data_IF_096780704278
#
_entry.id   IF_096780704278
#
_cell.length_a   1.000
_cell.length_b   1.000
_cell.length_c   1.000
_cell.angle_alpha   90.00
_cell.angle_beta   90.00
_cell.angle_gamma   90.00
#
_symmetry.space_group_name_H-M   'P 1'
#
loop_
_entity.id
_entity.type
_entity.pdbx_description
1 polymer ?
#
# COMPACT_ATOMS: atom_id res chain seq x y z
N UNK A 1 -11.62 -27.37 -8.64
CA UNK A 1 -12.16 -26.85 -7.66
C UNK A 1 -13.06 -25.63 -8.23
N UNK A 2 -14.18 -25.32 -7.28
CA UNK A 2 -14.94 -24.26 -7.67
C UNK A 2 -14.32 -23.14 -6.34
N UNK A 3 -14.04 -21.86 -6.25
CA UNK A 3 -13.87 -21.09 -5.89
C UNK A 3 -14.64 -20.15 -6.28
N UNK A 4 -15.33 -19.59 -4.59
CA UNK A 4 -16.04 -18.25 -4.08
C UNK A 4 -15.18 -17.32 -3.97
N UNK A 5 -15.43 -15.70 -3.78
CA UNK A 5 -14.64 -14.41 -3.26
C UNK A 5 -15.16 -14.61 -2.14
N UNK A 6 -13.69 -14.39 -1.18
CA UNK A 6 -13.89 -14.05 -0.14
C UNK A 6 -14.61 -12.57 0.32
N UNK A 7 -15.32 -12.69 1.28
CA UNK A 7 -16.29 -11.31 2.03
C UNK A 7 -14.72 -9.98 2.12
N UNK A 8 -14.97 -9.20 1.88
CA UNK A 8 -14.71 -7.46 1.56
C UNK A 8 -14.26 -7.11 2.63
N UNK A 9 -13.36 -7.45 3.79
CA UNK A 9 -12.86 -7.08 5.00
C UNK A 9 -12.49 -5.87 4.78
N UNK A 10 -11.19 -5.18 4.17
CA UNK A 10 -11.02 -3.76 4.11
C UNK A 10 -12.58 -2.58 4.19
N UNK A 11 -13.31 -3.10 2.86
CA UNK A 11 -14.48 -2.46 2.50
C UNK A 11 -15.54 -2.08 4.07
N UNK A 12 -15.79 -3.16 4.88
CA UNK A 12 -16.90 -3.60 5.68
C UNK A 12 -16.10 -2.63 6.46
N UNK A 13 -15.13 -2.04 6.90
CA UNK A 13 -14.50 -0.90 7.73
C UNK A 13 -15.52 0.52 8.19
N UNK A 14 -16.00 0.64 9.33
CA UNK A 14 -17.02 1.40 9.68
C UNK A 14 -15.69 2.85 10.01
N UNK A 15 -15.79 3.68 9.12
CA UNK A 15 -14.79 5.09 9.36
C UNK A 15 -15.51 5.53 10.20
N UNK A 16 -14.00 6.28 11.19
CA UNK A 16 -14.39 7.12 12.46
C UNK A 16 -12.97 8.18 12.45
N UNK A 17 -13.68 9.26 13.19
CA UNK A 17 -12.74 10.57 12.77
C UNK A 17 -11.93 10.13 13.47
N UNK A 18 -10.48 11.03 12.71
CA UNK A 18 -8.97 11.19 13.30
C UNK A 18 -8.45 9.27 12.48
N UNK A 19 -9.43 8.38 11.86
CA UNK A 19 -8.91 7.21 11.28
C UNK A 19 -8.59 7.38 10.22
N UNK A 20 -7.13 6.91 10.49
CA UNK A 20 -6.28 6.87 9.13
C UNK A 20 -6.36 4.79 8.37
N UNK A 21 -6.63 4.43 7.50
CA UNK A 21 -6.90 3.42 6.91
C UNK A 21 -5.77 3.44 5.68
N UNK A 22 -4.51 2.72 5.93
CA UNK A 22 -3.30 2.69 5.33
C UNK A 22 -3.61 0.88 4.35
N UNK A 23 -3.62 0.91 3.09
CA UNK A 23 -3.74 -0.64 2.37
C UNK A 23 -2.14 -0.97 1.91
N UNK A 24 -2.07 -2.59 1.99
CA UNK A 24 -1.02 -2.72 1.03
C UNK A 24 -1.22 -3.38 -0.47
N UNK A 25 -0.65 -3.47 -1.31
CA UNK A 25 -1.12 -3.76 -2.71
C UNK A 25 0.07 -4.54 -2.68
N UNK A 26 0.14 -5.96 -3.21
CA UNK A 26 1.32 -6.12 -4.22
C UNK A 26 0.68 -5.79 -5.48
N UNK A 27 1.38 -5.74 -6.64
CA UNK A 27 0.76 -6.09 -8.24
C UNK A 27 1.92 -6.12 -8.61
N UNK A 28 1.65 -6.57 -10.26
CA UNK A 28 2.73 -6.99 -11.14
C UNK A 28 2.00 -6.10 -12.39
N UNK A 29 2.93 -5.80 -13.32
CA UNK A 29 2.40 -4.60 -14.24
C UNK A 29 2.15 -3.74 -14.19
N UNK A 30 1.02 -3.62 -14.05
CA UNK A 30 0.20 -1.74 -13.76
C UNK A 30 -0.06 -1.62 -12.83
N UNK A 31 1.10 -1.57 -11.83
CA UNK A 31 -0.02 -1.10 -10.49
C UNK A 31 0.31 -0.30 -9.86
N UNK A 32 0.61 0.94 -10.43
CA UNK A 32 0.72 2.33 -9.98
C UNK A 32 -1.30 2.61 -10.56
N UNK A 33 -1.45 2.07 -11.61
CA UNK A 33 -3.00 2.33 -11.99
C UNK A 33 -4.07 1.40 -10.90
N UNK A 34 -3.54 0.60 -10.65
CA UNK A 34 -4.46 -0.83 -9.85
C UNK A 34 -4.56 -0.11 -8.66
N UNK A 35 -3.02 0.71 -8.02
CA UNK A 35 -3.11 0.97 -6.79
C UNK A 35 -3.71 2.65 -6.70
N UNK A 36 -3.93 3.17 -7.59
CA UNK A 36 -4.83 4.31 -7.09
C UNK A 36 -6.21 4.35 -7.62
N UNK A 37 -6.62 3.38 -8.15
CA UNK A 37 -7.85 2.41 -8.51
C UNK A 37 -8.48 1.88 -6.81
N UNK A 38 -7.50 1.33 -5.84
CA UNK A 38 -7.77 0.75 -5.11
C UNK A 38 -7.76 2.03 -3.51
N UNK A 39 -6.79 2.96 -3.53
CA UNK A 39 -7.12 4.06 -2.83
C UNK A 39 -8.09 4.54 -2.93
N UNK A 40 -8.86 4.94 -4.67
CA UNK A 40 -10.32 5.16 -4.74
C UNK A 40 -11.26 4.58 -4.04
N UNK A 41 -11.41 3.15 -4.11
CA UNK A 41 -12.51 2.51 -4.40
C UNK A 41 -12.64 1.41 -3.16
N UNK A 42 -11.69 1.32 -2.31
CA UNK A 42 -11.10 0.96 -0.61
C UNK A 42 -11.39 2.44 0.06
N UNK A 43 -11.60 3.44 0.15
CA UNK A 43 -11.39 4.75 0.42
C UNK A 43 -10.03 5.05 1.52
N UNK A 44 -9.07 4.74 0.86
CA UNK A 44 -7.83 4.05 2.01
C UNK A 44 -7.41 5.80 2.05
N UNK A 45 -6.80 6.16 2.90
CA UNK A 45 -6.16 7.06 3.18
C UNK A 45 -4.63 7.13 2.33
N UNK A 46 -3.97 6.29 2.54
CA UNK A 46 -2.68 5.61 1.62
C UNK A 46 -2.85 4.42 0.93
N UNK A 47 -2.07 3.75 0.21
CA UNK A 47 -1.86 2.61 -0.67
C UNK A 47 -0.26 2.54 -0.69
N UNK A 48 0.26 1.65 0.07
CA UNK A 48 1.48 1.20 -0.20
C UNK A 48 1.57 0.15 -1.32
N UNK A 49 2.31 0.47 -2.34
CA UNK A 49 2.47 -0.31 -3.57
C UNK A 49 3.54 -1.43 -3.59
N UNK A 50 4.27 -2.17 -3.51
CA UNK A 50 4.92 -2.74 -3.73
C UNK A 50 5.21 -4.12 -5.32
N UNK A 51 6.10 -3.79 -5.85
CA UNK A 51 6.09 -5.10 -6.91
C UNK A 51 6.90 -6.59 -7.06
N UNK A 52 6.41 -7.21 -6.48
CA UNK A 52 6.87 -8.97 -6.12
C UNK A 52 7.50 -9.47 -6.96
N UNK A 53 7.91 -9.25 -8.06
CA UNK A 53 8.58 -9.74 -9.73
C UNK A 53 9.60 -9.00 -9.88
N UNK A 54 9.78 -7.84 -8.67
CA UNK A 54 11.37 -6.67 -8.75
C UNK A 54 12.42 -7.76 -8.10
N UNK A 55 13.86 -7.96 -8.47
CA UNK A 55 14.74 -8.10 -7.98
C UNK A 55 15.24 -7.81 -6.33
N UNK A 56 15.13 -8.02 -5.30
CA UNK A 56 15.24 -7.68 -4.27
C UNK A 56 14.11 -7.17 -3.73
N UNK A 57 13.05 -6.94 -3.81
CA UNK A 57 11.86 -6.57 -3.54
C UNK A 57 10.75 -8.00 -3.30
N UNK A 58 9.81 -7.53 -1.78
CA UNK A 58 8.89 -8.81 -1.84
C UNK A 58 9.27 -9.84 -0.54
N UNK A 59 8.68 -10.92 -1.38
CA UNK A 59 8.82 -11.71 -0.54
C UNK A 59 10.25 -12.82 -0.09
N UNK A 60 10.40 -13.20 1.10
CA UNK A 60 11.81 -13.70 1.22
C UNK A 60 13.22 -13.58 1.22
N UNK A 61 13.41 -11.97 0.64
CA UNK A 61 14.19 -11.35 1.26
C UNK A 61 13.92 -10.20 2.24
N UNK A 62 14.83 -9.15 2.23
CA UNK A 62 15.46 -8.32 4.07
C UNK A 62 14.65 -6.99 3.06
N UNK A 63 14.88 -6.79 1.88
CA UNK A 63 14.74 -4.98 1.30
C UNK A 63 13.39 -4.93 0.66
N UNK A 64 12.92 -4.00 0.56
CA UNK A 64 11.59 -3.43 -0.38
C UNK A 64 11.80 -2.45 -1.16
N UNK A 65 11.07 -2.40 -2.10
CA UNK A 65 10.76 -1.29 -3.17
C UNK A 65 9.52 -0.69 -3.49
N UNK A 66 8.77 0.44 -2.53
CA UNK A 66 7.53 0.70 -2.48
C UNK A 66 7.17 2.00 -2.66
N UNK A 67 6.11 2.19 -3.46
CA UNK A 67 5.72 3.99 -3.80
C UNK A 67 4.21 3.81 -2.98
N UNK A 68 4.62 4.88 -1.87
CA UNK A 68 3.70 5.56 -1.20
C UNK A 68 2.61 6.08 -1.92
N UNK A 69 1.33 6.05 -1.97
CA UNK A 69 0.12 6.85 -2.92
C UNK A 69 -0.86 7.14 -2.12
N UNK A 70 -0.58 8.97 -1.30
CA UNK A 70 -1.88 9.14 -0.72
C UNK A 70 -3.01 10.18 -1.53
N UNK A 71 -4.00 10.11 -0.84
CA UNK A 71 -5.56 10.21 -1.14
C UNK A 71 -4.90 11.95 -1.58
N UNK A 72 -4.42 12.64 -1.28
CA UNK A 72 -4.57 13.81 -1.54
C UNK A 72 -3.55 14.55 -2.57
N UNK A 73 -2.92 13.32 -3.20
CA UNK A 73 -1.75 13.26 -4.36
C UNK A 73 -0.73 13.00 -4.38
N UNK A 74 -0.67 12.85 -2.44
CA UNK A 74 1.02 12.50 -2.56
C UNK A 74 1.50 11.15 -3.36
N UNK A 75 2.57 11.29 -3.79
CA UNK A 75 2.99 10.00 -4.26
C UNK A 75 5.00 10.32 -3.77
N UNK A 76 5.16 9.03 -3.04
CA UNK A 76 6.55 8.85 -2.63
C UNK A 76 7.27 7.89 -3.33
N UNK A 77 8.12 7.98 -4.19
CA UNK A 77 8.45 6.66 -4.50
C UNK A 77 10.43 6.53 -3.92
N UNK A 78 10.05 5.02 -3.24
CA UNK A 78 11.27 4.96 -2.21
C UNK A 78 12.53 3.65 -2.88
N UNK A 79 13.85 3.94 -3.01
CA UNK A 79 14.41 2.94 -3.83
C UNK A 79 14.70 1.63 -2.81
N UNK A 80 15.30 1.03 -3.18
CA UNK A 80 15.29 -0.53 -2.65
C UNK A 80 15.88 -0.48 -0.98
N UNK A 81 14.97 -0.68 -0.44
CA UNK A 81 16.14 0.07 1.19
C UNK A 81 15.51 -1.52 1.92
N UNK A 82 15.72 -1.85 2.93
CA UNK A 82 15.81 -2.67 4.15
C UNK A 82 14.20 -1.72 4.50
N UNK A 83 13.60 -3.25 4.82
CA UNK A 83 12.15 -3.32 5.42
C UNK A 83 11.76 -2.55 6.39
N UNK A 84 12.90 -2.58 7.37
CA UNK A 84 12.95 -1.48 8.56
C UNK A 84 12.28 -0.15 8.02
N UNK A 85 13.69 -0.05 7.50
CA UNK A 85 13.53 1.70 6.68
C UNK A 85 12.48 1.84 5.91
N UNK A 86 12.01 1.04 5.32
CA UNK A 86 10.55 0.61 4.42
C UNK A 86 9.60 1.02 5.37
N UNK A 87 9.39 0.69 6.35
CA UNK A 87 8.15 1.06 7.47
C UNK A 87 8.28 2.26 8.20
N UNK A 88 9.59 2.32 8.41
CA UNK A 88 9.66 3.77 9.05
C UNK A 88 9.42 4.95 8.70
N UNK A 89 9.70 5.17 6.66
CA UNK A 89 9.27 5.86 6.02
C UNK A 89 8.19 5.57 5.58
N UNK A 90 7.20 4.59 5.74
CA UNK A 90 5.68 4.99 5.66
C UNK A 90 4.52 5.65 7.05
N UNK A 91 5.55 5.23 7.97
CA UNK A 91 5.07 5.68 9.46
C UNK A 91 5.25 7.52 9.34
N UNK A 92 6.34 7.68 8.81
CA UNK A 92 6.87 9.42 8.90
C UNK A 92 5.67 9.91 7.95
N UNK A 93 5.54 9.41 6.75
CA UNK A 93 4.39 9.63 5.65
C UNK A 93 2.81 9.63 6.60
N UNK A 94 2.46 8.90 7.19
CA UNK A 94 1.46 8.45 8.58
C UNK A 94 1.59 9.70 9.21
N UNK A 95 2.33 10.14 9.62
CA UNK A 95 2.36 10.76 10.88
C UNK A 95 2.31 12.43 10.58
N UNK A 96 2.79 12.56 9.19
CA UNK A 96 2.49 13.87 8.62
C UNK A 96 1.24 14.19 8.18
N UNK A 97 0.10 13.08 8.44
CA UNK A 97 -1.30 13.11 7.93
C UNK A 97 -2.03 13.18 9.29
N UNK A 98 -1.40 12.93 10.36
CA UNK A 98 -2.57 12.92 11.66
C UNK A 98 -2.97 14.51 11.88
#
# INVERSE_FOLDING_TARGET
MELEATPDILGSLKRRKGMLVVGFALETGNGLANARSKLQNKALDFVILNDATEPGAGFEVTTNRVTILGRNGTQVDLPLLPKRDVADRILDVVEEAL
#
